data_IF_701280772121
#
_entry.id   IF_701280772121
#
_cell.length_a   1.000
_cell.length_b   1.000
_cell.length_c   1.000
_cell.angle_alpha   90.00
_cell.angle_beta   90.00
_cell.angle_gamma   90.00
#
_symmetry.space_group_name_H-M   'P 1'
#
loop_
_entity.id
_entity.type
_entity.pdbx_description
1 polymer ?
#
# COMPACT_ATOMS: atom_id res chain seq x y z
N UNK A 1 8.07 23.34 19.87
CA UNK A 1 8.39 22.68 19.45
C UNK A 1 7.43 21.65 18.22
N UNK A 2 7.56 21.36 17.25
CA UNK A 2 6.57 20.46 16.08
C UNK A 2 6.83 18.99 16.58
N UNK A 3 5.99 18.11 16.13
CA UNK A 3 5.96 16.64 16.75
C UNK A 3 6.22 16.30 15.75
N UNK A 4 7.62 14.91 16.02
CA UNK A 4 7.75 14.08 14.72
C UNK A 4 6.75 13.18 15.36
N UNK A 5 6.67 12.51 13.48
CA UNK A 5 5.21 11.76 13.38
C UNK A 5 6.26 10.54 12.66
N UNK A 6 6.35 9.36 13.10
CA UNK A 6 6.56 7.98 12.12
C UNK A 6 5.57 7.38 11.64
N UNK A 7 5.60 6.71 10.67
CA UNK A 7 4.43 5.29 9.99
C UNK A 7 5.46 4.04 9.73
N UNK A 8 5.08 3.04 10.35
CA UNK A 8 5.81 1.94 10.29
C UNK A 8 4.87 1.35 8.86
N UNK A 9 5.75 0.47 8.07
CA UNK A 9 5.34 -0.50 6.93
C UNK A 9 6.02 -1.66 6.99
N UNK A 10 5.26 -2.79 7.16
CA UNK A 10 5.36 -4.47 7.20
C UNK A 10 5.07 -4.42 5.70
N UNK A 11 6.36 -5.43 5.02
CA UNK A 11 5.64 -6.10 4.03
C UNK A 11 6.13 -7.33 4.04
N UNK A 12 5.04 -8.78 3.55
CA UNK A 12 5.58 -9.62 3.86
C UNK A 12 4.95 -10.09 2.16
N UNK A 13 5.42 -10.71 1.50
CA UNK A 13 5.82 -11.54 0.29
C UNK A 13 5.90 -13.27 0.54
N UNK A 14 5.20 -13.60 -0.06
CA UNK A 14 5.19 -15.30 -0.57
C UNK A 14 6.05 -15.83 -1.49
N UNK A 15 6.28 -17.63 -1.09
CA UNK A 15 7.26 -17.56 -2.64
C UNK A 15 6.30 -18.16 -3.06
N UNK A 16 6.36 -18.32 -4.69
CA UNK A 16 5.36 -19.01 -5.51
C UNK A 16 5.27 -17.94 -6.91
N UNK A 17 4.45 -18.89 -8.16
CA UNK A 17 4.21 -17.79 -8.99
C UNK A 17 2.74 -17.62 -9.10
N UNK A 18 2.91 -16.29 -9.03
CA UNK A 18 0.90 -15.30 -9.29
C UNK A 18 0.96 -15.02 -7.53
N UNK A 19 2.23 -14.81 -6.92
CA UNK A 19 2.33 -14.63 -5.31
C UNK A 19 1.83 -13.12 -5.12
N UNK A 20 1.27 -12.81 -4.11
CA UNK A 20 0.38 -11.88 -3.56
C UNK A 20 1.65 -10.95 -1.92
N UNK A 21 1.90 -10.00 -2.30
CA UNK A 21 2.40 -9.13 -0.98
C UNK A 21 1.54 -8.85 -0.12
N UNK A 22 1.61 -9.30 0.98
CA UNK A 22 0.58 -8.59 1.74
C UNK A 22 1.43 -7.24 2.75
N UNK A 23 1.17 -5.83 2.49
CA UNK A 23 1.68 -4.64 3.24
C UNK A 23 0.79 -4.14 3.86
N UNK A 24 1.45 -3.86 5.21
CA UNK A 24 0.80 -2.95 6.30
C UNK A 24 1.26 -1.55 6.49
N UNK A 25 0.64 -0.61 6.44
CA UNK A 25 1.02 0.72 6.55
C UNK A 25 0.24 0.80 8.33
N UNK A 26 1.45 1.56 9.05
CA UNK A 26 0.78 1.81 10.69
C UNK A 26 0.06 3.61 10.47
N UNK A 27 -0.26 4.06 11.57
CA UNK A 27 -0.49 5.84 11.56
C UNK A 27 -1.25 6.15 10.01
N UNK A 28 -1.50 5.16 9.08
CA UNK A 28 -2.78 5.49 8.18
C UNK A 28 -4.24 6.65 8.38
N UNK A 29 -4.05 7.02 9.38
CA UNK A 29 -5.46 8.25 9.59
C UNK A 29 -4.93 9.16 9.01
N UNK A 30 -3.56 9.48 9.29
CA UNK A 30 -3.35 11.13 8.96
C UNK A 30 -3.25 11.42 7.17
N UNK A 31 -3.20 12.52 7.09
CA UNK A 31 -3.06 12.79 5.49
C UNK A 31 -1.91 12.43 5.02
N UNK A 32 -0.71 13.03 5.48
CA UNK A 32 0.37 12.87 5.05
C UNK A 32 0.11 10.97 4.28
N UNK A 33 0.39 10.44 5.87
CA UNK A 33 0.61 8.98 5.18
C UNK A 33 -0.46 8.14 4.33
N UNK A 34 -1.81 8.81 4.43
CA UNK A 34 -2.24 8.49 3.32
C UNK A 34 -2.31 8.66 1.82
N UNK A 35 -2.02 9.80 1.64
CA UNK A 35 -1.47 10.63 0.65
C UNK A 35 -0.26 9.85 -0.14
N UNK A 36 0.95 9.70 0.70
CA UNK A 36 1.94 8.33 0.53
C UNK A 36 1.39 7.38 -0.05
N UNK A 37 0.94 6.29 0.93
CA UNK A 37 0.66 5.01 0.96
C UNK A 37 -0.08 5.32 -0.59
N UNK A 38 -1.28 6.08 -0.78
CA UNK A 38 -2.16 6.53 -2.40
C UNK A 38 -1.34 6.59 -3.33
N UNK A 39 -0.51 7.08 -3.69
CA UNK A 39 0.46 7.49 -4.56
C UNK A 39 1.25 6.35 -4.51
N UNK A 40 2.07 5.56 -3.95
CA UNK A 40 3.23 4.61 -4.15
C UNK A 40 2.36 2.74 -4.05
N UNK A 41 1.33 3.06 -3.30
CA UNK A 41 0.78 1.47 -2.59
C UNK A 41 -0.64 1.78 -4.00
N UNK A 42 -1.10 2.43 -4.39
CA UNK A 42 -2.50 2.33 -5.38
C UNK A 42 -3.94 2.30 -4.14
N UNK A 43 -4.87 2.79 -4.45
CA UNK A 43 -6.02 2.84 -3.55
C UNK A 43 -6.44 1.56 -3.72
N UNK A 44 -6.78 0.74 -5.69
CA UNK A 44 -7.46 -0.03 -5.81
C UNK A 44 -6.43 -1.45 -4.85
N UNK A 45 -5.25 -1.35 -4.69
CA UNK A 45 -4.90 -2.53 -4.02
C UNK A 45 -5.24 -2.21 -2.73
N UNK A 46 -5.75 -1.55 -1.88
CA UNK A 46 -6.36 -1.50 -0.81
C UNK A 46 -7.55 -2.39 -0.54
N UNK A 47 -7.17 -3.29 0.51
CA UNK A 47 -8.26 -4.03 1.25
C UNK A 47 -9.15 -3.32 2.56
N UNK A 48 -10.17 -2.95 1.75
CA UNK A 48 -11.44 -2.16 2.68
C UNK A 48 -11.44 -2.88 4.22
N UNK A 49 -11.94 -4.49 4.14
CA UNK A 49 -12.18 -5.02 4.67
C UNK A 49 -11.46 -5.31 6.16
N UNK A 50 -10.22 -5.38 5.68
CA UNK A 50 -9.10 -5.95 6.80
C UNK A 50 -8.40 -4.37 7.01
N UNK A 51 -8.55 -3.13 6.58
CA UNK A 51 -8.08 -1.97 6.65
C UNK A 51 -9.23 -1.45 8.26
N UNK A 52 -8.06 -1.10 9.06
CA UNK A 52 -8.87 -0.03 10.04
C UNK A 52 -8.66 1.29 10.11
N UNK A 53 -8.98 2.18 11.19
CA UNK A 53 -8.75 3.72 11.08
C UNK A 53 -7.25 3.99 10.73
N UNK A 54 -6.27 3.40 11.62
CA UNK A 54 -5.05 3.90 12.07
C UNK A 54 -4.08 2.13 11.47
N UNK A 55 -4.60 1.90 10.50
CA UNK A 55 -3.77 0.07 9.82
C UNK A 55 -4.74 0.44 8.58
N UNK A 56 -3.78 0.36 7.47
CA UNK A 56 -3.81 -0.12 6.39
C UNK A 56 -3.43 -1.03 5.64
N UNK A 57 -4.40 -1.88 4.46
CA UNK A 57 -3.88 -3.38 4.78
C UNK A 57 -4.03 -3.32 2.86
N UNK A 58 -2.81 -3.30 2.30
CA UNK A 58 -2.86 -3.58 0.90
C UNK A 58 -1.92 -4.63 0.65
N UNK A 59 -2.79 -4.77 -0.76
CA UNK A 59 -2.07 -6.19 -1.62
C UNK A 59 -1.64 -6.69 -2.73
N UNK A 60 -0.96 -5.93 -2.83
CA UNK A 60 -0.04 -5.90 -3.87
C UNK A 60 0.14 -7.27 -4.93
N UNK A 61 0.21 -7.03 -6.09
CA UNK A 61 0.83 -8.34 -7.07
C UNK A 61 2.74 -8.04 -7.01
N UNK A 62 3.09 -9.40 -6.60
CA UNK A 62 4.47 -9.78 -6.05
C UNK A 62 5.25 -10.68 -7.13
N UNK A 63 6.46 -10.91 -6.96
CA UNK A 63 7.17 -11.95 -7.69
C UNK A 63 7.91 -11.33 -9.02
N UNK A 64 8.93 -12.33 -9.60
CA UNK A 64 9.78 -11.83 -10.37
C UNK A 64 9.36 -11.38 -11.94
N UNK A 65 7.76 -12.16 -12.17
CA UNK A 65 6.98 -11.82 -12.76
C UNK A 65 5.72 -10.45 -13.25
N UNK A 66 6.14 -9.98 -12.16
CA UNK A 66 4.79 -8.98 -11.47
C UNK A 66 5.93 -7.37 -12.93
N UNK A 67 5.24 -7.48 -13.98
CA UNK A 67 5.56 -5.95 -14.38
C UNK A 67 5.42 -4.61 -13.57
N UNK A 68 6.48 -4.09 -13.72
CA UNK A 68 6.51 -2.90 -13.08
C UNK A 68 5.55 -1.46 -13.41
N UNK A 69 5.33 -1.90 -14.61
CA UNK A 69 4.46 -0.72 -15.57
C UNK A 69 2.59 -1.22 -15.23
N UNK A 70 2.66 -2.19 -14.48
CA UNK A 70 1.31 -3.18 -14.49
C UNK A 70 1.28 -2.80 -12.76
N UNK A 71 1.55 -1.76 -12.04
CA UNK A 71 1.64 -2.14 -10.66
C UNK A 71 0.77 -1.27 -10.16
N UNK A 72 0.07 -0.53 -10.54
CA UNK A 72 -1.19 0.30 -10.53
C UNK A 72 -1.78 0.54 -11.80
N UNK A 73 -3.13 0.29 -12.16
CA UNK A 73 -4.18 -0.15 -13.35
C UNK A 73 -4.12 1.40 -14.15
N UNK A 74 -3.46 1.94 -13.87
CA UNK A 74 -3.26 2.91 -15.22
C UNK A 74 -4.05 4.24 -15.40
N UNK A 75 -5.01 3.94 -14.14
CA UNK A 75 -5.99 5.29 -14.04
C UNK A 75 -5.69 6.07 -12.63
N UNK A 76 -4.48 6.22 -12.34
CA UNK A 76 -4.02 6.86 -12.42
C UNK A 76 -4.47 8.62 -11.80
N UNK A 77 -5.23 9.17 -11.75
CA UNK A 77 -5.74 10.37 -10.88
C UNK A 77 -5.51 11.29 -12.17
N UNK A 78 -6.67 11.52 -13.20
CA UNK A 78 -6.87 12.52 -13.76
C UNK A 78 -7.50 13.63 -12.80
N UNK A 79 -6.32 14.94 -12.21
CA UNK A 79 -6.47 15.91 -11.39
C UNK A 79 -6.11 17.48 -12.28
#
# INVERSE_FOLDING_TARGET
>A
MSAIFTAGVLARTRAGEGVKTDVLVHDYEREVERACSREFLCEENRVVETSTRSLAHFVVRGGSSARRDAFCSGTAAAH
#
